data_IF_183102993213
#
_entry.id   IF_183102993213
#
_cell.length_a   1.000
_cell.length_b   1.000
_cell.length_c   1.000
_cell.angle_alpha   90.00
_cell.angle_beta   90.00
_cell.angle_gamma   90.00
#
_symmetry.space_group_name_H-M   'P 1'
#
loop_
_entity.id
_entity.type
_entity.pdbx_description
1 polymer ?
#
# COMPACT_ATOMS: atom_id res chain seq x y z
N UNK A 1 0.01 -49.22 95.63
CA UNK A 1 0.80 -49.10 94.34
C UNK A 1 0.24 -48.35 93.08
N UNK A 2 0.08 -47.32 93.10
CA UNK A 2 -0.02 -46.23 92.10
C UNK A 2 0.34 -46.29 91.05
N UNK A 3 -0.80 -46.75 89.88
CA UNK A 3 -0.25 -46.76 88.51
C UNK A 3 -1.20 -45.52 87.81
N UNK A 4 0.07 -44.47 87.69
CA UNK A 4 -0.36 -43.45 86.77
C UNK A 4 -0.68 -43.27 85.00
N UNK A 5 -1.81 -43.24 84.35
CA UNK A 5 -2.22 -43.53 83.18
C UNK A 5 -1.89 -42.19 82.69
N UNK A 6 -1.09 -41.82 81.63
CA UNK A 6 -0.32 -40.52 80.86
C UNK A 6 -1.08 -40.45 79.67
N UNK A 7 -2.51 -39.98 79.55
CA UNK A 7 -2.64 -40.14 78.00
C UNK A 7 -2.20 -38.94 77.30
N UNK A 8 -1.84 -39.48 76.28
CA UNK A 8 -0.90 -38.05 75.25
C UNK A 8 -1.94 -37.64 74.29
N UNK A 9 -2.28 -36.84 74.38
CA UNK A 9 -3.51 -35.94 73.04
C UNK A 9 -2.40 -35.63 72.45
N UNK A 10 -2.44 -36.26 71.09
CA UNK A 10 -1.75 -36.21 69.00
C UNK A 10 -2.61 -34.76 69.22
N UNK A 11 -2.08 -33.59 68.78
CA UNK A 11 -2.79 -32.24 67.86
C UNK A 11 -2.29 -32.69 67.02
N UNK A 12 -3.14 -33.06 65.92
CA UNK A 12 -3.07 -32.61 64.64
C UNK A 12 -3.26 -31.47 63.71
N UNK A 13 -2.19 -30.90 63.77
CA UNK A 13 -2.23 -29.34 62.83
C UNK A 13 -2.65 -29.29 61.56
N UNK A 14 -3.69 -29.87 60.91
CA UNK A 14 -4.19 -29.37 59.85
C UNK A 14 -3.88 -27.79 59.30
N UNK A 15 -2.85 -27.92 58.56
CA UNK A 15 -2.17 -26.63 57.77
C UNK A 15 -3.41 -26.33 56.76
N UNK A 16 -4.12 -25.85 56.70
CA UNK A 16 -5.13 -25.46 55.70
C UNK A 16 -4.30 -24.42 54.64
N UNK A 17 -3.51 -24.86 53.77
CA UNK A 17 -3.32 -24.44 52.55
C UNK A 17 -4.27 -23.64 51.72
N UNK A 18 -4.61 -22.52 52.36
CA UNK A 18 -5.73 -21.69 51.25
C UNK A 18 -4.55 -21.61 49.77
N UNK A 19 -5.46 -21.46 48.99
CA UNK A 19 -4.62 -21.15 47.84
C UNK A 19 -5.11 -19.51 48.14
N UNK A 20 -3.59 -18.84 47.85
CA UNK A 20 -3.94 -17.61 47.81
C UNK A 20 -4.50 -17.24 46.12
N UNK A 21 -5.65 -17.04 46.76
CA UNK A 21 -6.13 -15.97 44.93
C UNK A 21 -5.81 -15.06 44.95
N UNK A 22 -4.70 -14.81 43.64
CA UNK A 22 -3.88 -13.51 43.23
C UNK A 22 -5.00 -12.65 43.44
N UNK A 23 -4.45 -11.47 44.20
CA UNK A 23 -5.51 -10.26 43.77
C UNK A 23 -6.26 -9.93 42.33
N UNK A 24 -7.48 -9.21 42.43
CA UNK A 24 -7.83 -8.75 41.28
C UNK A 24 -7.27 -7.44 40.51
N UNK A 25 -6.94 -7.56 39.12
CA UNK A 25 -5.71 -6.98 38.64
C UNK A 25 -5.84 -5.53 38.97
N UNK A 26 -7.47 -5.43 38.89
CA UNK A 26 -8.00 -3.77 39.50
C UNK A 26 -7.75 -3.15 40.19
N UNK A 27 -7.30 -4.09 41.73
CA UNK A 27 -6.76 -3.19 42.75
C UNK A 27 -5.82 -3.20 42.63
N UNK A 28 -4.74 -3.32 41.93
CA UNK A 28 -3.61 -2.30 41.85
C UNK A 28 -3.16 -1.94 40.29
N UNK A 29 -4.15 -2.02 39.31
CA UNK A 29 -4.71 -1.55 37.87
C UNK A 29 -5.68 -0.74 37.56
N UNK A 30 -5.80 0.58 37.54
CA UNK A 30 -6.45 1.24 36.77
C UNK A 30 -6.92 1.36 35.56
N UNK A 31 -6.92 0.44 35.23
CA UNK A 31 -7.82 0.60 33.81
C UNK A 31 -9.21 -0.62 33.86
N UNK A 32 -9.51 0.14 32.85
CA UNK A 32 -10.90 -0.71 32.04
C UNK A 32 -10.63 -1.08 30.57
N UNK A 33 -11.54 -2.37 30.15
CA UNK A 33 -11.68 -2.92 29.26
C UNK A 33 -12.82 -2.21 28.90
N UNK A 34 -12.57 -1.53 27.29
CA UNK A 34 -14.11 -1.42 26.54
C UNK A 34 -13.54 -1.68 25.10
N UNK A 35 -14.82 -1.59 24.62
CA UNK A 35 -15.43 -2.25 23.23
C UNK A 35 -15.26 -3.46 23.01
N UNK A 36 -15.00 -3.86 22.21
CA UNK A 36 -15.68 -5.33 21.35
C UNK A 36 -15.09 -6.08 22.43
N UNK A 37 -13.81 -6.14 23.30
CA UNK A 37 -13.71 -7.15 24.32
C UNK A 37 -14.14 -6.60 25.89
N UNK A 38 -14.97 -6.01 25.55
CA UNK A 38 -15.77 -5.15 27.02
C UNK A 38 -15.93 -6.67 27.57
N UNK A 39 -15.69 -7.21 29.07
CA UNK A 39 -16.08 -8.25 29.76
C UNK A 39 -15.12 -9.40 29.81
N UNK A 40 -14.20 -9.14 29.22
CA UNK A 40 -13.16 -10.38 28.83
C UNK A 40 -12.37 -10.00 30.53
N UNK A 41 -11.38 -10.98 30.92
CA UNK A 41 -11.18 -10.54 32.19
C UNK A 41 -9.65 -10.56 31.91
N UNK A 42 -8.78 -9.62 32.41
CA UNK A 42 -7.23 -9.34 32.72
C UNK A 42 -6.30 -10.47 32.20
N UNK A 43 -6.31 -11.65 32.72
CA UNK A 43 -5.35 -12.59 32.52
C UNK A 43 -6.17 -13.62 31.23
N UNK A 44 -6.65 -13.36 30.87
CA UNK A 44 -7.54 -14.11 29.34
C UNK A 44 -6.32 -13.32 27.75
N UNK A 45 -6.25 -11.80 28.69
CA UNK A 45 -4.90 -11.43 27.34
C UNK A 45 -3.66 -11.71 28.13
N UNK A 46 -3.58 -11.49 29.63
CA UNK A 46 -2.31 -11.16 30.04
C UNK A 46 -1.37 -12.35 30.44
N UNK A 47 -2.05 -13.64 30.47
CA UNK A 47 -1.89 -14.72 31.35
C UNK A 47 -2.69 -14.73 32.50
N UNK A 48 -2.15 -15.91 33.18
CA UNK A 48 -2.99 -16.20 34.65
C UNK A 48 -2.24 -15.72 35.69
N UNK A 49 -1.27 -15.21 35.30
CA UNK A 49 0.19 -14.62 35.97
C UNK A 49 0.27 -13.18 35.92
N UNK A 50 -0.24 -12.78 34.32
CA UNK A 50 -0.19 -11.18 34.31
C UNK A 50 1.11 -10.91 33.77
N UNK A 51 1.92 -12.35 33.28
CA UNK A 51 2.84 -12.14 32.33
C UNK A 51 3.51 -11.85 31.32
N UNK A 52 2.39 -11.59 30.73
CA UNK A 52 2.22 -10.76 28.81
C UNK A 52 1.92 -9.43 29.22
N UNK A 53 2.90 -8.89 28.92
CA UNK A 53 3.21 -7.42 29.05
C UNK A 53 2.49 -6.70 28.55
N UNK A 54 2.69 -7.35 26.92
CA UNK A 54 1.93 -6.96 25.22
C UNK A 54 1.49 -8.36 24.72
N UNK A 55 0.50 -8.43 25.17
CA UNK A 55 -0.05 -9.36 24.72
C UNK A 55 -0.40 -9.34 23.00
N UNK A 56 -0.30 -8.83 21.96
CA UNK A 56 -0.38 -8.80 20.55
C UNK A 56 1.17 -8.85 20.41
N UNK A 57 1.86 -8.67 20.76
CA UNK A 57 3.52 -8.75 20.13
C UNK A 57 3.47 -9.89 19.35
N UNK A 58 4.35 -9.51 17.82
CA UNK A 58 5.38 -10.40 17.18
C UNK A 58 5.88 -11.26 17.72
N UNK A 59 6.52 -11.20 18.71
CA UNK A 59 7.53 -11.92 19.28
C UNK A 59 7.23 -13.13 20.15
N UNK A 60 6.02 -12.81 20.95
CA UNK A 60 5.17 -14.13 21.55
C UNK A 60 4.30 -14.37 20.57
N UNK A 61 3.87 -14.14 19.27
CA UNK A 61 2.93 -14.42 17.86
C UNK A 61 1.81 -14.14 18.15
N UNK A 62 1.48 -13.18 19.26
CA UNK A 62 0.52 -12.91 19.91
C UNK A 62 -0.27 -13.67 20.79
N UNK A 63 0.08 -14.37 21.36
CA UNK A 63 -0.40 -15.31 22.56
C UNK A 63 -1.72 -14.93 23.13
N UNK A 64 -1.81 -14.16 23.83
CA UNK A 64 -2.91 -13.40 24.17
C UNK A 64 -4.03 -13.00 23.36
N UNK A 65 -3.86 -13.38 22.00
CA UNK A 65 -5.03 -12.71 21.09
C UNK A 65 -5.55 -14.21 20.60
N UNK A 66 -4.34 -15.37 20.41
CA UNK A 66 -4.67 -16.40 19.37
C UNK A 66 -4.97 -17.51 19.74
N UNK A 67 -5.50 -17.60 21.19
CA UNK A 67 -6.36 -18.44 21.91
C UNK A 67 -8.05 -18.87 21.31
N UNK A 68 -8.36 -17.06 21.51
CA UNK A 68 -9.99 -16.50 20.80
C UNK A 68 -9.70 -16.05 19.31
N UNK A 69 -8.89 -15.73 18.75
CA UNK A 69 -8.71 -15.61 17.25
C UNK A 69 -7.63 -16.52 16.81
N UNK A 70 -8.05 -17.85 16.54
CA UNK A 70 -7.36 -18.90 16.20
C UNK A 70 -6.70 -18.52 14.96
N UNK A 71 -5.59 -18.91 14.93
CA UNK A 71 -4.50 -19.24 13.50
C UNK A 71 -4.11 -17.37 12.77
N UNK A 72 -4.70 -16.45 13.55
CA UNK A 72 -4.23 -14.61 12.98
C UNK A 72 -2.73 -14.88 13.69
N UNK A 73 -1.98 -15.73 14.30
CA UNK A 73 -0.66 -15.24 14.72
C UNK A 73 -0.05 -15.94 13.54
N UNK A 74 -0.45 -15.93 12.49
CA UNK A 74 0.09 -16.33 11.35
C UNK A 74 0.32 -15.08 10.71
N UNK A 75 -0.65 -13.65 10.76
CA UNK A 75 0.09 -12.44 10.30
C UNK A 75 1.26 -11.95 10.23
N UNK A 76 1.90 -12.48 11.38
CA UNK A 76 3.85 -12.18 11.54
C UNK A 76 4.02 -12.93 10.82
N UNK A 77 4.09 -13.59 10.16
CA UNK A 77 4.63 -14.73 9.06
C UNK A 77 4.24 -14.13 7.49
N UNK A 78 3.87 -13.17 7.42
CA UNK A 78 2.96 -12.53 5.92
C UNK A 78 3.81 -11.70 5.60
N UNK A 79 3.54 -11.36 4.45
CA UNK A 79 3.88 -10.07 3.41
C UNK A 79 4.69 -8.84 4.31
N UNK A 80 3.28 -8.39 5.63
CA UNK A 80 3.28 -7.30 5.72
C UNK A 80 4.17 -7.32 6.94
N UNK A 81 4.66 -8.06 7.86
CA UNK A 81 5.60 -8.14 8.50
C UNK A 81 6.97 -8.23 8.12
N UNK A 82 7.02 -9.18 7.36
CA UNK A 82 8.56 -10.37 7.08
C UNK A 82 8.61 -9.15 5.70
N UNK A 83 8.10 -8.36 4.79
CA UNK A 83 8.71 -7.58 3.73
C UNK A 83 9.65 -8.12 2.70
N UNK A 84 9.59 -9.49 2.65
CA UNK A 84 10.72 -10.45 2.19
C UNK A 84 11.10 -9.52 0.67
N UNK A 85 9.82 -9.65 -0.29
CA UNK A 85 10.06 -9.22 -1.77
C UNK A 85 10.88 -7.54 -1.54
N UNK A 86 10.98 -6.62 -0.55
CA UNK A 86 11.14 -5.56 -0.42
C UNK A 86 12.96 -5.54 0.25
N UNK A 87 13.13 -6.58 1.08
CA UNK A 87 14.39 -6.85 1.72
C UNK A 87 15.17 -7.18 0.54
N UNK A 88 14.99 -8.20 -0.26
CA UNK A 88 15.36 -8.91 -1.80
C UNK A 88 15.14 -7.70 -2.85
N UNK A 89 14.54 -6.81 -2.66
CA UNK A 89 14.77 -6.17 -3.77
C UNK A 89 15.23 -4.53 -3.36
N UNK A 90 15.86 -4.55 -1.92
CA UNK A 90 16.73 -3.54 -1.31
C UNK A 90 18.11 -3.97 -1.92
N UNK A 91 18.33 -5.87 -1.40
CA UNK A 91 19.42 -6.38 -1.46
C UNK A 91 20.05 -6.30 -3.04
N UNK A 92 19.25 -6.38 -4.31
CA UNK A 92 19.60 -6.99 -5.65
C UNK A 92 19.63 -5.26 -6.35
N UNK A 93 19.58 -4.23 -5.85
CA UNK A 93 19.05 -3.27 -6.09
C UNK A 93 20.05 -2.18 -5.09
N UNK A 94 20.37 -1.82 -4.32
CA UNK A 94 20.60 -0.72 -2.93
C UNK A 94 22.38 -1.49 -2.64
N UNK A 95 22.12 -2.84 -3.04
CA UNK A 95 22.82 -3.92 -2.27
C UNK A 95 24.63 -3.51 -2.83
N UNK A 96 24.73 -2.97 -3.98
CA UNK A 96 26.09 -2.75 -4.55
C UNK A 96 25.97 -0.95 -4.10
N UNK A 97 25.41 -0.09 -3.63
CA UNK A 97 25.64 0.91 -3.24
C UNK A 97 25.87 1.04 -1.88
N UNK A 98 24.63 0.92 -0.80
CA UNK A 98 24.43 0.71 0.51
C UNK A 98 23.67 -0.65 0.89
N UNK A 99 24.38 -1.06 1.39
CA UNK A 99 23.97 -2.38 1.88
C UNK A 99 22.62 -2.69 2.81
N UNK A 100 22.87 -1.21 3.88
CA UNK A 100 22.63 -0.91 5.19
C UNK A 100 20.80 -0.23 4.74
N UNK A 101 20.47 0.41 3.36
CA UNK A 101 19.87 1.30 2.80
C UNK A 101 18.09 0.71 3.23
N UNK A 102 17.82 -0.53 3.38
CA UNK A 102 16.58 -1.03 4.02
C UNK A 102 16.50 -0.91 5.01
N UNK A 103 17.47 -1.12 6.16
CA UNK A 103 17.59 -1.08 7.78
C UNK A 103 17.24 0.65 8.21
N UNK A 104 17.84 1.48 7.10
CA UNK A 104 18.05 2.72 7.13
C UNK A 104 16.36 2.98 7.34
N UNK A 105 15.94 3.16 6.46
CA UNK A 105 14.74 3.67 4.73
C UNK A 105 13.62 3.41 5.31
N UNK A 106 13.02 1.62 5.71
CA UNK A 106 12.23 0.78 5.62
C UNK A 106 11.36 0.35 6.28
N UNK A 107 12.25 0.62 7.90
CA UNK A 107 11.19 0.08 9.18
C UNK A 107 10.80 0.40 10.06
N UNK A 108 9.74 1.66 9.57
CA UNK A 108 9.07 2.25 9.74
C UNK A 108 6.87 1.97 9.54
N UNK A 109 7.31 0.77 9.20
CA UNK A 109 5.70 0.58 8.70
C UNK A 109 5.55 -0.91 8.97
N UNK A 110 6.33 -1.86 9.12
CA UNK A 110 5.86 -3.39 9.64
C UNK A 110 5.17 -3.71 10.87
N UNK A 111 3.98 -4.54 10.52
CA UNK A 111 3.72 -5.31 11.45
C UNK A 111 4.25 -5.94 12.96
N UNK A 112 4.27 -5.23 13.58
CA UNK A 112 4.93 -5.64 15.25
C UNK A 112 3.82 -6.36 16.02
N UNK A 113 2.70 -6.00 15.92
CA UNK A 113 1.81 -6.45 17.09
C UNK A 113 0.25 -6.63 16.50
N UNK A 114 -1.07 -7.20 16.82
CA UNK A 114 -2.37 -7.11 16.87
C UNK A 114 -2.84 -5.92 16.79
N UNK A 115 -2.09 -4.88 17.73
CA UNK A 115 -2.42 -3.49 18.25
C UNK A 115 -2.36 -2.44 17.27
N UNK A 116 -1.42 -3.00 16.33
CA UNK A 116 -0.73 -1.82 15.37
C UNK A 116 -1.95 -1.82 13.97
N UNK A 117 -3.21 -2.44 14.05
CA UNK A 117 -4.30 -2.67 13.03
C UNK A 117 -5.53 -1.99 14.09
N UNK A 118 -5.56 -2.85 15.50
CA UNK A 118 -6.73 -2.88 16.34
C UNK A 118 -6.61 -1.46 17.21
N UNK A 119 -5.75 -1.21 17.32
CA UNK A 119 -5.62 0.34 17.92
C UNK A 119 -4.49 -0.43 19.89
N UNK A 120 -4.29 0.80 20.40
CA UNK A 120 -3.49 0.05 21.43
C UNK A 120 -3.78 0.40 23.24
N UNK A 121 -3.61 -0.91 23.78
CA UNK A 121 -4.32 -0.72 25.22
C UNK A 121 -5.35 -1.58 25.18
N UNK A 122 -6.27 -1.24 26.33
CA UNK A 122 -7.82 -2.23 26.34
C UNK A 122 -8.93 -1.50 25.98
N UNK A 123 -8.64 -0.68 24.94
CA UNK A 123 -9.55 0.22 23.75
C UNK A 123 -9.73 -0.64 22.30
N UNK A 124 -9.14 -1.26 22.24
CA UNK A 124 -9.01 -2.28 21.08
C UNK A 124 -10.43 -2.32 20.12
N UNK A 125 -10.59 -1.60 18.90
CA UNK A 125 -11.66 -2.05 17.70
C UNK A 125 -11.27 -2.39 16.34
N UNK A 126 -12.18 -2.77 16.19
CA UNK A 126 -11.70 -3.20 14.50
C UNK A 126 -11.00 -2.16 13.98
N UNK A 127 -10.38 -1.91 12.67
CA UNK A 127 -9.43 -1.09 12.08
C UNK A 127 -10.35 -0.54 10.98
N UNK A 128 -10.39 0.82 11.04
CA UNK A 128 -11.31 1.61 10.10
C UNK A 128 -10.40 2.06 8.70
N UNK A 129 -10.71 2.72 7.62
CA UNK A 129 -9.84 3.34 6.65
C UNK A 129 -9.06 4.31 7.18
N UNK A 130 -9.15 4.90 7.45
CA UNK A 130 -8.24 5.94 8.67
C UNK A 130 -6.62 4.99 9.23
N UNK A 131 -6.93 3.76 10.28
CA UNK A 131 -6.05 3.16 10.60
C UNK A 131 -5.60 2.59 9.41
N UNK A 132 -6.02 1.89 8.27
CA UNK A 132 -4.93 1.36 7.23
C UNK A 132 -4.27 2.41 6.69
N UNK A 133 -4.46 3.39 6.92
CA UNK A 133 -3.61 4.79 6.00
C UNK A 133 -2.54 5.41 6.85
N UNK A 134 -2.52 5.18 8.27
CA UNK A 134 -0.91 5.01 9.15
C UNK A 134 -0.20 4.18 8.19
N UNK A 135 -0.44 3.05 7.33
CA UNK A 135 0.85 2.46 6.56
C UNK A 135 0.43 2.46 5.01
N UNK A 136 -1.62 2.42 4.91
CA UNK A 136 -1.22 2.44 3.30
C UNK A 136 -1.28 4.18 2.94
N UNK A 137 -0.08 4.43 2.61
CA UNK A 137 0.18 6.42 2.46
C UNK A 137 0.29 6.75 1.02
N UNK A 138 0.89 7.84 0.89
CA UNK A 138 1.69 8.16 -0.01
C UNK A 138 1.77 7.49 -1.47
N UNK A 139 2.56 7.14 -2.28
CA UNK A 139 2.34 6.19 -3.18
C UNK A 139 2.38 4.69 -2.72
N UNK A 140 1.72 3.96 -1.54
CA UNK A 140 1.83 2.74 -1.48
C UNK A 140 0.02 2.87 -1.60
N UNK A 141 -0.36 1.89 -2.26
CA UNK A 141 -1.68 1.87 -2.82
C UNK A 141 -2.78 1.92 -1.29
N UNK A 142 -3.24 2.55 -1.09
CA UNK A 142 -4.96 2.75 -0.22
C UNK A 142 -4.88 4.33 -0.08
N UNK A 143 -4.19 5.40 -0.31
CA UNK A 143 -4.55 6.66 -0.29
C UNK A 143 -5.33 7.16 -1.09
N UNK A 144 -5.28 6.71 -2.05
CA UNK A 144 -5.96 7.05 -3.52
C UNK A 144 -7.43 6.78 -3.57
N UNK A 145 -7.52 5.85 -2.42
CA UNK A 145 -9.49 5.39 -2.24
C UNK A 145 -10.05 6.40 -1.06
N UNK A 146 -9.26 7.46 -1.01
CA UNK A 146 -9.90 8.39 0.27
C UNK A 146 -9.96 10.19 -0.56
N UNK A 147 -9.16 10.10 -1.97
CA UNK A 147 -8.93 10.97 -2.96
C UNK A 147 -7.54 11.76 -2.26
N UNK A 148 -6.65 11.10 -2.25
CA UNK A 148 -5.07 11.85 -1.50
C UNK A 148 -4.36 11.06 -2.17
N UNK A 149 -3.43 12.01 -2.88
CA UNK A 149 -2.38 11.76 -3.30
C UNK A 149 -0.72 12.42 -3.03
N UNK A 150 -0.04 12.09 -3.26
CA UNK A 150 1.32 12.78 -2.57
C UNK A 150 1.60 13.94 -3.48
N UNK A 151 2.07 15.10 -2.29
CA UNK A 151 2.53 16.33 -3.05
C UNK A 151 4.06 16.19 -3.77
N UNK A 152 4.50 17.38 -4.09
CA UNK A 152 6.08 17.32 -5.01
C UNK A 152 6.72 17.30 -3.34
N UNK A 153 8.26 16.48 -3.74
CA UNK A 153 8.92 16.99 -2.87
C UNK A 153 10.21 17.97 -2.18
N UNK A 154 9.46 19.04 -3.09
CA UNK A 154 9.54 20.03 -2.39
C UNK A 154 9.22 21.14 -1.49
N UNK A 155 9.67 21.18 -0.46
CA UNK A 155 9.08 22.10 0.71
C UNK A 155 8.22 23.19 0.12
N UNK A 156 8.28 23.88 -0.88
CA UNK A 156 7.11 24.65 -1.19
C UNK A 156 6.11 24.48 -1.41
N UNK A 157 6.12 22.63 -1.91
CA UNK A 157 4.51 22.39 -2.03
C UNK A 157 4.20 21.15 -1.10
N UNK A 158 5.26 21.28 0.33
CA UNK A 158 4.42 20.80 1.52
C UNK A 158 3.30 21.66 1.86
N UNK A 159 1.95 22.09 1.60
CA UNK A 159 0.84 22.92 2.16
C UNK A 159 -0.12 22.27 1.98
N UNK A 160 -1.48 22.81 2.72
CA UNK A 160 -2.59 22.31 2.31
C UNK A 160 -3.22 21.38 3.71
N UNK A 161 -4.11 20.80 3.26
CA UNK A 161 -4.61 19.68 4.47
C UNK A 161 -3.22 18.22 4.64
N UNK A 162 -3.69 17.71 5.65
CA UNK A 162 -2.96 16.82 6.13
C UNK A 162 -3.48 15.59 6.26
N UNK A 163 -2.97 14.29 6.41
CA UNK A 163 -2.85 12.99 6.74
C UNK A 163 -1.60 12.49 7.72
N UNK A 164 -2.27 12.01 8.73
CA UNK A 164 -1.14 11.47 9.20
C UNK A 164 0.23 12.32 9.38
N UNK A 165 0.52 13.87 9.70
CA UNK A 165 1.28 14.36 9.35
C UNK A 165 1.99 14.82 7.77
N UNK A 166 0.83 14.32 7.03
CA UNK A 166 1.58 14.31 6.15
C UNK A 166 0.63 15.28 5.20
N UNK A 167 1.22 16.06 4.18
CA UNK A 167 0.54 16.99 3.06
C UNK A 167 0.22 15.90 2.20
N UNK A 168 -0.63 16.72 1.58
CA UNK A 168 -1.53 15.87 0.48
C UNK A 168 -2.11 16.57 -0.58
N UNK A 169 -1.94 16.29 -2.16
CA UNK A 169 -3.21 16.83 -3.41
C UNK A 169 -4.47 16.36 -2.96
N UNK A 170 -5.35 17.03 -2.51
CA UNK A 170 -6.58 16.51 -2.85
C UNK A 170 -7.37 16.14 -4.42
N UNK A 171 -7.75 14.98 -4.13
CA UNK A 171 -7.90 13.89 -5.05
C UNK A 171 -9.68 13.59 -5.47
N UNK A 172 -10.17 13.16 -6.70
CA UNK A 172 -11.58 12.48 -6.62
C UNK A 172 -11.16 11.13 -6.04
N UNK A 173 -11.77 10.72 -4.81
CA UNK A 173 -12.10 9.65 -4.18
C UNK A 173 -12.68 8.58 -5.00
N UNK A 174 -12.35 7.40 -4.33
CA UNK A 174 -12.83 5.84 -5.28
C UNK A 174 -14.69 6.39 -4.61
N UNK A 175 -15.52 5.47 -5.67
CA UNK A 175 -16.56 5.93 -5.40
C UNK A 175 -17.42 5.18 -4.36
N UNK A 176 -17.12 4.03 -4.20
CA UNK A 176 -16.98 2.76 -3.24
C UNK A 176 -16.27 3.66 -1.51
N UNK A 177 -15.24 4.34 -1.68
CA UNK A 177 -15.33 4.82 -0.52
C UNK A 177 -16.35 6.25 -0.02
N UNK A 178 -17.07 6.68 -1.45
CA UNK A 178 -17.87 7.93 -1.07
C UNK A 178 -19.32 7.25 -0.63
N UNK A 179 -19.73 6.07 -1.11
CA UNK A 179 -20.38 5.22 -0.49
C UNK A 179 -20.71 4.95 0.43
N UNK A 180 -19.47 5.23 1.52
CA UNK A 180 -19.20 4.22 2.92
C UNK A 180 -18.65 3.49 2.86
N UNK A 181 -17.82 2.51 1.98
CA UNK A 181 -17.39 1.48 2.38
C UNK A 181 -15.63 1.67 2.76
N UNK A 182 -15.22 0.66 3.66
CA UNK A 182 -14.01 0.63 4.31
C UNK A 182 -12.91 -0.40 3.24
N UNK A 183 -11.54 -0.37 3.63
CA UNK A 183 -10.78 -1.38 3.16
C UNK A 183 -10.74 -2.69 3.43
N UNK A 184 -11.79 -2.86 4.79
CA UNK A 184 -12.08 -4.50 5.40
C UNK A 184 -13.08 -4.88 4.83
N UNK A 185 -14.17 -4.28 3.70
CA UNK A 185 -14.88 -4.56 2.60
C UNK A 185 -14.39 -5.69 1.94
N UNK A 186 -13.42 -5.27 1.26
CA UNK A 186 -12.45 -6.07 0.22
C UNK A 186 -11.49 -6.94 0.79
N UNK A 187 -10.98 -6.42 1.76
CA UNK A 187 -9.73 -7.05 2.01
C UNK A 187 -9.86 -7.56 3.89
N UNK A 188 -10.23 -8.79 3.76
CA UNK A 188 -10.48 -9.41 5.26
C UNK A 188 -9.45 -10.00 6.04
N UNK A 189 -8.98 -10.28 7.15
CA UNK A 189 -8.26 -11.15 7.94
C UNK A 189 -8.51 -12.27 7.58
N UNK A 190 -9.47 -13.22 7.06
CA UNK A 190 -9.49 -14.29 6.38
C UNK A 190 -8.76 -14.36 4.95
N UNK A 191 -8.95 -13.48 4.18
CA UNK A 191 -7.81 -13.42 2.69
C UNK A 191 -6.80 -12.81 3.33
N UNK A 192 -6.24 -12.19 3.68
CA UNK A 192 -4.89 -11.75 4.25
C UNK A 192 -4.29 -13.60 4.96
N UNK A 193 -5.04 -14.35 5.34
CA UNK A 193 -4.48 -15.55 6.41
C UNK A 193 -4.24 -16.36 5.06
N UNK A 194 -5.15 -16.42 4.26
CA UNK A 194 -5.26 -17.51 3.15
C UNK A 194 -3.91 -17.13 1.54
N UNK A 195 -3.58 -15.66 2.09
CA UNK A 195 -2.43 -15.06 1.37
C UNK A 195 -3.15 -14.72 0.03
N UNK A 196 -4.58 -14.54 -0.02
CA UNK A 196 -4.75 -13.43 -0.65
C UNK A 196 -4.84 -11.88 -0.77
N UNK A 197 -4.13 -11.48 -1.68
CA UNK A 197 -4.63 -9.64 -1.54
C UNK A 197 -6.31 -9.46 -0.97
N UNK A 198 -7.33 -10.16 -1.89
CA UNK A 198 -8.59 -9.27 -1.57
C UNK A 198 -9.23 -10.60 -1.46
N UNK A 199 -10.10 -10.34 -0.84
CA UNK A 199 -11.61 -11.63 -0.14
C UNK A 199 -12.60 -11.46 -1.77
N UNK A 200 -12.53 -10.16 -2.35
CA UNK A 200 -13.93 -10.20 -2.95
C UNK A 200 -13.38 -9.46 -4.37
N UNK A 201 -13.78 -9.89 -5.85
CA UNK A 201 -13.31 -9.22 -6.90
C UNK A 201 -14.54 -8.39 -7.20
N UNK A 202 -14.34 -7.51 -8.30
CA UNK A 202 -15.01 -6.61 -8.93
C UNK A 202 -16.68 -7.26 -9.21
N UNK A 203 -16.67 -8.28 -9.93
CA UNK A 203 -17.58 -9.32 -9.73
C UNK A 203 -18.37 -9.81 -9.52
N UNK A 204 -18.14 -10.11 -8.01
CA UNK A 204 -18.88 -10.45 -6.38
C UNK A 204 -19.72 -9.37 -6.39
N UNK A 205 -19.75 -8.03 -6.76
CA UNK A 205 -20.52 -7.57 -6.54
C UNK A 205 -21.20 -6.58 -7.63
N UNK A 206 -20.37 -6.98 -8.82
CA UNK A 206 -21.37 -5.93 -10.17
C UNK A 206 -21.49 -6.75 -11.03
N UNK A 207 -22.55 -6.72 -11.23
CA UNK A 207 -23.34 -7.44 -12.78
C UNK A 207 -22.24 -6.13 -14.01
N UNK A 208 -22.25 -7.14 -15.08
CA UNK A 208 -21.66 -6.39 -15.84
C UNK A 208 -23.42 -6.47 -16.77
N UNK A 209 -23.67 -4.79 -16.87
CA UNK A 209 -24.88 -4.17 -17.93
C UNK A 209 -23.98 -4.57 -19.53
N UNK A 210 -24.67 -5.12 -20.38
CA UNK A 210 -24.40 -5.18 -21.70
C UNK A 210 -24.25 -3.83 -22.11
N UNK A 211 -25.54 -3.03 -22.20
CA UNK A 211 -25.56 -2.21 -22.53
C UNK A 211 -25.14 -0.85 -22.81
N UNK A 212 -24.29 -0.83 -21.71
CA UNK A 212 -22.52 -0.49 -21.46
C UNK A 212 -22.11 -1.17 -23.29
N UNK A 213 -21.39 0.37 -23.98
CA UNK A 213 -21.25 -0.03 -25.03
C UNK A 213 -19.78 -0.49 -25.24
N UNK A 214 -18.66 -0.53 -23.99
CA UNK A 214 -17.48 -1.12 -23.67
C UNK A 214 -17.52 -2.52 -23.21
N UNK A 215 -19.08 -2.73 -22.39
CA UNK A 215 -19.02 -4.03 -21.49
C UNK A 215 -19.58 -5.07 -22.93
N UNK A 216 -20.40 -4.42 -24.00
CA UNK A 216 -20.92 -5.50 -24.89
C UNK A 216 -19.34 -5.76 -26.05
N UNK A 217 -18.24 -5.73 -25.93
CA UNK A 217 -17.59 -6.22 -26.85
C UNK A 217 -16.56 -6.76 -25.71
N UNK A 218 -16.74 -8.34 -26.21
CA UNK A 218 -16.33 -9.08 -25.60
C UNK A 218 -14.72 -9.03 -25.08
N UNK A 219 -13.91 -8.85 -26.07
CA UNK A 219 -12.63 -8.61 -25.71
C UNK A 219 -12.11 -8.12 -24.66
N UNK A 220 -13.20 -6.91 -24.02
CA UNK A 220 -12.65 -6.26 -23.15
C UNK A 220 -12.86 -6.42 -22.48
N UNK A 221 -14.06 -7.57 -21.87
CA UNK A 221 -14.53 -8.48 -20.83
C UNK A 221 -12.85 -9.66 -20.34
N UNK A 222 -12.53 -10.00 -21.37
CA UNK A 222 -11.48 -11.63 -21.69
C UNK A 222 -10.45 -10.75 -21.36
N UNK A 223 -10.09 -9.84 -21.92
CA UNK A 223 -8.45 -9.37 -21.72
C UNK A 223 -8.21 -7.79 -21.47
N UNK A 224 -8.90 -7.44 -20.61
CA UNK A 224 -8.95 -6.62 -19.48
C UNK A 224 -8.77 -6.46 -18.03
N UNK A 225 -8.44 -6.21 -17.23
CA UNK A 225 -8.91 -6.07 -15.76
C UNK A 225 -9.89 -4.80 -15.82
N UNK A 226 -10.81 -4.60 -14.93
CA UNK A 226 -12.32 -3.82 -15.36
C UNK A 226 -11.41 -2.68 -14.48
N UNK A 227 -10.38 -2.11 -13.20
CA UNK A 227 -9.81 -1.46 -12.95
C UNK A 227 -9.35 -0.34 -14.03
N UNK A 228 -8.68 -1.39 -15.14
CA UNK A 228 -7.93 -1.07 -16.48
C UNK A 228 -8.86 0.41 -17.06
N UNK A 229 -9.95 0.44 -17.19
CA UNK A 229 -11.49 1.24 -17.52
C UNK A 229 -12.06 2.01 -16.32
N UNK A 230 -11.80 1.82 -15.42
CA UNK A 230 -12.57 2.19 -13.92
C UNK A 230 -11.60 2.79 -13.28
N UNK A 231 -10.15 2.64 -13.09
CA UNK A 231 -9.54 3.61 -12.69
C UNK A 231 -8.85 5.14 -13.02
N UNK A 232 -9.79 6.02 -12.62
CA UNK A 232 -9.72 7.55 -12.61
C UNK A 232 -8.26 8.05 -12.81
N UNK A 233 -7.92 7.90 -11.68
CA UNK A 233 -6.18 8.24 -11.65
C UNK A 233 -5.22 7.13 -10.82
N UNK A 234 -4.52 7.73 -10.95
CA UNK A 234 -3.21 7.29 -10.08
C UNK A 234 -2.12 7.96 -9.76
N UNK A 235 -1.70 8.12 -8.63
CA UNK A 235 -0.36 8.57 -8.09
C UNK A 235 0.63 7.81 -8.73
N UNK A 236 1.59 8.42 -9.18
CA UNK A 236 2.87 8.42 -9.93
C UNK A 236 3.97 9.14 -9.73
N UNK A 237 5.38 8.54 -9.70
CA UNK A 237 6.57 8.59 -9.21
C UNK A 237 7.87 8.41 -9.96
N UNK A 238 7.83 8.82 -11.40
CA UNK A 238 8.74 8.38 -12.20
C UNK A 238 10.46 9.10 -11.87
N UNK A 239 11.60 7.98 -11.84
CA UNK A 239 13.01 7.98 -11.84
C UNK A 239 13.15 8.71 -10.32
N UNK A 240 13.02 8.40 -9.29
CA UNK A 240 13.66 8.68 -7.69
C UNK A 240 15.28 8.83 -7.65
N UNK A 241 15.42 9.97 -7.45
CA UNK A 241 17.24 10.58 -6.53
C UNK A 241 16.86 10.26 -5.11
N UNK A 242 17.87 9.16 -5.13
CA UNK A 242 18.55 9.28 -3.59
C UNK A 242 20.31 9.54 -3.72
N UNK A 243 20.37 10.86 -2.93
CA UNK A 243 21.71 11.39 -2.66
C UNK A 243 22.23 11.30 -1.52
N UNK A 244 22.91 10.43 -1.07
CA UNK A 244 23.69 10.27 0.05
C UNK A 244 24.50 11.12 0.19
N UNK A 245 24.71 11.97 1.56
CA UNK A 245 25.49 12.85 2.02
C UNK A 245 26.11 12.76 2.90
N UNK A 246 27.72 12.63 2.71
CA UNK A 246 28.12 12.37 4.48
C UNK A 246 29.63 13.75 3.63
N UNK A 247 29.06 14.26 5.38
CA UNK A 247 29.91 15.60 5.50
C UNK A 247 29.92 16.31 5.08
N UNK A 248 28.95 16.89 4.21
CA UNK A 248 28.41 17.64 3.26
C UNK A 248 27.85 18.96 3.62
N UNK A 249 28.26 19.98 2.83
CA UNK A 249 27.06 21.10 3.73
C UNK A 249 26.05 21.93 2.47
N UNK A 250 26.43 21.20 1.45
CA UNK A 250 25.49 20.94 0.02
C UNK A 250 24.40 19.89 0.41
N UNK A 251 24.30 19.08 1.67
CA UNK A 251 22.72 19.26 1.99
C UNK A 251 21.53 20.22 1.60
N UNK A 252 21.81 21.37 2.73
CA UNK A 252 21.56 22.32 2.56
C UNK A 252 20.74 23.08 1.33
N UNK A 253 21.36 23.02 -0.33
CA UNK A 253 20.60 23.45 -0.97
C UNK A 253 19.82 22.80 -1.67
N UNK A 254 19.32 21.06 -1.26
CA UNK A 254 17.89 20.36 -1.33
C UNK A 254 17.19 20.84 -0.83
N UNK A 255 16.24 21.62 -1.14
CA UNK A 255 14.45 22.02 -0.45
C UNK A 255 13.65 21.07 -0.41
N UNK A 256 13.95 19.88 -0.40
CA UNK A 256 13.11 18.64 -0.74
C UNK A 256 12.61 18.57 1.05
N UNK A 257 11.40 17.70 1.14
CA UNK A 257 11.13 17.49 2.74
C UNK A 257 11.71 16.24 3.05
N UNK A 258 12.02 15.94 4.49
CA UNK A 258 13.16 15.23 5.22
C UNK A 258 12.33 13.80 4.72
N UNK A 259 13.54 12.75 4.84
CA UNK A 259 13.05 11.53 4.50
C UNK A 259 12.73 10.43 5.49
N UNK A 260 12.97 10.96 6.90
CA UNK A 260 13.32 10.24 8.13
C UNK A 260 14.61 9.98 8.69
N UNK A 261 15.97 10.40 7.80
CA UNK A 261 16.97 10.53 8.09
C UNK A 261 17.76 11.48 7.39
N UNK A 262 19.21 11.91 7.98
CA UNK A 262 19.76 12.80 7.45
C UNK A 262 20.97 12.38 6.14
N UNK A 263 20.82 10.52 6.47
CA UNK A 263 22.12 10.52 5.48
C UNK A 263 21.77 10.25 4.22
N UNK A 264 20.08 10.61 3.47
CA UNK A 264 19.64 10.56 2.32
C UNK A 264 18.93 11.84 1.66
N UNK A 265 18.98 12.26 0.68
CA UNK A 265 17.69 13.54 0.39
C UNK A 265 17.28 12.32 -0.23
N UNK A 266 15.68 12.65 -0.77
CA UNK A 266 15.05 12.05 -1.49
C UNK A 266 14.20 13.03 -2.72
N UNK A 267 14.57 12.83 -4.00
CA UNK A 267 13.51 13.52 -4.78
C UNK A 267 13.11 12.82 -6.08
N UNK A 268 11.87 13.07 -6.78
CA UNK A 268 12.01 12.64 -8.19
C UNK A 268 12.02 13.51 -9.26
N UNK A 269 12.13 12.58 -10.43
CA UNK A 269 12.01 13.47 -11.86
C UNK A 269 10.84 14.44 -12.30
N UNK A 270 10.03 13.29 -12.08
CA UNK A 270 8.56 13.65 -12.05
C UNK A 270 7.26 12.76 -11.54
N UNK A 271 6.16 14.05 -11.32
CA UNK A 271 5.19 13.21 -10.20
C UNK A 271 4.04 12.95 -11.24
N UNK A 272 3.17 12.50 -11.33
CA UNK A 272 1.64 13.21 -12.16
C UNK A 272 0.59 12.29 -11.27
N UNK A 273 -0.64 12.41 -11.56
CA UNK A 273 -1.66 12.23 -11.21
C UNK A 273 -2.64 12.17 -11.72
N UNK A 274 -2.33 11.36 -13.15
CA UNK A 274 -3.53 11.03 -14.08
C UNK A 274 -3.42 9.69 -14.56
N UNK A 275 -4.37 9.27 -15.43
CA UNK A 275 -4.45 8.17 -15.62
C UNK A 275 -3.07 6.87 -15.83
N UNK A 276 -3.08 5.86 -14.93
CA UNK A 276 -2.24 5.38 -14.91
C UNK A 276 -2.09 4.42 -16.56
N UNK A 277 -0.77 4.72 -16.32
CA UNK A 277 0.18 4.06 -17.82
C UNK A 277 -1.12 2.31 -17.42
N UNK A 278 -1.14 1.64 -18.46
CA UNK A 278 -1.30 0.38 -18.99
C UNK A 278 0.04 -0.71 -19.62
N UNK A 279 -0.35 -2.04 -18.66
CA UNK A 279 0.75 -3.23 -19.52
C UNK A 279 -0.12 -4.46 -19.63
N UNK A 280 0.54 -5.12 -19.12
CA UNK A 280 -0.33 -6.80 -19.52
C UNK A 280 0.60 -7.07 -18.15
N UNK A 281 -0.97 -7.91 -17.47
CA UNK A 281 -0.53 -8.29 -16.04
C UNK A 281 -0.05 -10.26 -16.72
N UNK A 282 0.26 -11.03 -15.13
CA UNK A 282 0.70 -12.08 -15.45
C UNK A 282 -0.64 -13.21 -16.02
N UNK A 283 -1.76 -12.87 -16.15
CA UNK A 283 -2.57 -13.54 -16.46
C UNK A 283 -2.94 -12.80 -18.09
N UNK A 284 -2.19 -12.48 -19.06
CA UNK A 284 -2.25 -11.79 -19.80
C UNK A 284 -3.36 -10.30 -20.55
N UNK A 285 -3.66 -10.29 -19.33
CA UNK A 285 -5.10 -9.24 -18.95
C UNK A 285 -4.34 -7.61 -18.95
N UNK A 286 -4.75 -6.65 -20.00
CA UNK A 286 -4.26 -5.22 -20.13
C UNK A 286 -4.63 -4.96 -18.59
N UNK A 287 -3.61 -4.06 -17.67
CA UNK A 287 -3.92 -4.08 -16.39
C UNK A 287 -3.05 -2.43 -16.08
N UNK A 288 -3.14 -1.63 -14.81
CA UNK A 288 -2.76 -0.72 -14.84
C UNK A 288 -0.79 -1.03 -14.00
N UNK A 289 -0.04 -0.43 -14.75
CA UNK A 289 1.27 -0.08 -14.57
C UNK A 289 1.74 0.77 -13.94
N UNK A 290 2.45 0.74 -12.89
CA UNK A 290 3.25 2.17 -12.43
C UNK A 290 4.78 1.71 -12.03
N UNK A 291 5.30 3.01 -12.54
CA UNK A 291 6.51 3.27 -12.22
C UNK A 291 6.58 2.71 -10.41
N UNK A 292 7.71 1.52 -10.25
CA UNK A 292 7.74 0.96 -8.94
C UNK A 292 9.40 0.72 -8.68
N UNK A 293 9.83 1.67 -8.17
CA UNK A 293 10.88 1.94 -7.66
C UNK A 293 12.29 1.78 -8.75
N UNK A 294 12.25 2.98 -9.88
CA UNK A 294 13.29 3.44 -10.52
C UNK A 294 14.01 4.02 -9.61
N UNK A 295 15.15 3.70 -9.02
CA UNK A 295 16.64 4.43 -8.15
C UNK A 295 17.45 5.08 -8.77
N UNK A 296 17.50 5.81 -8.86
CA UNK A 296 19.05 6.63 -9.02
C UNK A 296 19.68 7.15 -7.43
N UNK A 297 20.82 7.05 -8.05
CA UNK A 297 21.84 6.93 -6.39
C UNK A 297 23.22 7.77 -7.00
N UNK A 298 23.38 9.26 -6.12
CA UNK A 298 24.29 9.67 -6.02
C UNK A 298 24.82 9.65 -4.76
N UNK A 299 26.47 9.82 -4.66
CA UNK A 299 27.10 10.08 -3.31
C UNK A 299 28.27 11.58 -3.78
N UNK A 300 27.78 12.16 -2.44
CA UNK A 300 28.24 13.30 -2.10
C UNK A 300 29.29 13.21 -0.73
N UNK A 301 30.29 13.39 -0.77
CA UNK A 301 31.29 13.21 0.23
C UNK A 301 31.94 14.60 0.47
N UNK A 302 32.21 15.36 1.56
CA UNK A 302 33.09 16.71 1.66
C UNK A 302 32.60 17.47 0.25
N UNK A 303 31.46 17.47 0.44
CA UNK A 303 30.96 18.68 -1.09
C UNK A 303 31.27 18.16 -2.11
N UNK A 304 32.01 16.73 -2.65
CA UNK A 304 32.50 16.56 -3.74
C UNK A 304 31.40 15.45 -4.17
N UNK A 305 30.87 15.21 -5.40
CA UNK A 305 30.32 14.08 -6.13
C UNK A 305 31.59 12.87 -5.97
N UNK A 306 31.00 11.35 -5.86
CA UNK A 306 31.74 9.94 -5.73
C UNK A 306 31.11 9.56 -6.50
N UNK A 307 32.40 8.76 -7.38
CA UNK A 307 31.76 7.83 -8.76
C UNK A 307 30.80 8.77 -9.80
N UNK A 308 29.99 7.73 -10.38
CA UNK A 308 29.22 7.94 -10.99
C UNK A 308 27.52 8.47 -10.75
N UNK A 309 27.18 9.90 -11.18
CA UNK A 309 26.09 10.74 -10.52
C UNK A 309 25.01 9.76 -11.18
N UNK A 310 23.86 9.67 -10.58
CA UNK A 310 22.87 9.37 -10.96
C UNK A 310 23.06 7.66 -11.67
N UNK A 311 23.73 7.37 -11.28
CA UNK A 311 23.89 5.81 -10.67
C UNK A 311 22.14 5.20 -10.87
N UNK A 312 21.90 4.41 -12.03
CA UNK A 312 20.47 3.85 -11.99
C UNK A 312 20.48 2.01 -11.92
N UNK A 313 20.40 2.32 -9.78
CA UNK A 313 20.54 1.28 -9.41
C UNK A 313 18.97 0.13 -9.89
N UNK A 314 17.84 0.71 -10.10
CA UNK A 314 17.16 -0.14 -10.69
C UNK A 314 16.23 0.64 -11.73
N UNK A 315 15.17 0.10 -12.60
CA UNK A 315 14.01 0.84 -13.31
C UNK A 315 12.94 -0.39 -13.50
N UNK A 316 12.58 -0.52 -12.41
CA UNK A 316 11.11 -1.40 -12.11
C UNK A 316 10.07 -0.74 -12.17
N UNK A 317 8.68 -1.29 -12.62
CA UNK A 317 7.23 -1.29 -13.03
C UNK A 317 6.78 -2.23 -12.30
N UNK A 318 5.60 -2.67 -11.80
CA UNK A 318 4.11 -3.02 -11.37
C UNK A 318 3.50 -2.56 -11.58
N UNK A 319 2.55 -3.92 -12.13
CA UNK A 319 1.12 -4.15 -12.09
C UNK A 319 0.44 -4.43 -10.76
N UNK A 320 -0.20 -3.43 -10.70
CA UNK A 320 -0.81 -2.56 -8.86
C UNK A 320 -2.68 -2.31 -9.95
N UNK A 321 -3.57 -2.32 -8.36
CA UNK A 321 -4.85 -1.90 -8.84
C UNK A 321 -4.75 -0.73 -7.74
N UNK A 322 -5.19 0.49 -8.64
CA UNK A 322 -5.38 2.02 -7.89
C UNK A 322 -6.87 2.09 -7.45
N UNK A 323 -6.82 2.77 -6.22
CA UNK A 323 -7.76 2.28 -5.19
C UNK A 323 -9.05 3.91 -6.06
N UNK A 324 -9.20 4.10 -7.39
CA UNK A 324 -10.07 5.46 -7.75
C UNK A 324 -11.12 5.20 -8.91
N UNK A 325 -11.66 4.51 -8.54
CA UNK A 325 -12.90 3.57 -9.09
C UNK A 325 -13.63 4.60 -9.50
N UNK A 326 -14.13 4.66 -10.62
CA UNK A 326 -15.72 5.58 -10.85
C UNK A 326 -16.60 4.74 -11.65
N UNK A 327 -17.69 5.53 -12.01
CA UNK A 327 -18.83 5.16 -12.89
C UNK A 327 -18.18 5.44 -14.32
N UNK A 328 -18.04 7.13 -14.30
CA UNK A 328 -16.92 7.31 -15.67
C UNK A 328 -15.68 6.50 -16.16
N UNK A 329 -15.70 6.02 -17.00
CA UNK A 329 -14.26 5.60 -17.32
C UNK A 329 -13.50 6.37 -18.73
N UNK A 330 -12.15 6.23 -19.04
CA UNK A 330 -11.22 6.96 -19.84
C UNK A 330 -12.48 6.96 -21.16
N UNK A 331 -12.16 7.57 -22.33
CA UNK A 331 -12.74 7.34 -23.21
C UNK A 331 -11.70 6.35 -24.73
N UNK A 332 -12.21 6.00 -25.65
CA UNK A 332 -11.68 4.87 -26.40
C UNK A 332 -10.19 4.99 -27.14
N UNK A 333 -10.13 6.54 -27.27
CA UNK A 333 -8.93 7.44 -27.40
C UNK A 333 -7.98 7.18 -26.84
N UNK A 334 -8.18 7.37 -25.20
CA UNK A 334 -7.05 7.34 -24.10
C UNK A 334 -6.93 5.53 -23.94
N UNK A 335 -7.48 4.63 -24.91
CA UNK A 335 -6.66 3.23 -24.92
C UNK A 335 -5.84 3.33 -26.75
N UNK A 336 -7.22 3.23 -27.42
CA UNK A 336 -6.55 2.51 -28.68
C UNK A 336 -5.75 3.77 -29.86
N UNK A 337 -6.14 5.02 -28.94
CA UNK A 337 -5.01 6.03 -29.61
C UNK A 337 -3.59 7.07 -28.91
N UNK A 338 -3.66 5.86 -27.93
CA UNK A 338 -2.66 6.97 -26.84
C UNK A 338 -1.66 5.59 -26.23
N UNK A 339 -0.50 5.81 -27.25
CA UNK A 339 0.64 5.18 -27.25
C UNK A 339 1.22 5.28 -26.08
N UNK A 340 1.31 6.06 -25.74
CA UNK A 340 2.23 6.79 -24.08
C UNK A 340 1.45 5.83 -23.23
N UNK A 341 0.17 5.70 -23.11
CA UNK A 341 -0.24 4.80 -21.80
C UNK A 341 0.15 3.34 -22.04
N UNK A 342 0.66 3.04 -22.97
CA UNK A 342 1.34 1.67 -23.00
C UNK A 342 2.79 1.92 -22.86
N UNK A 343 3.20 3.05 -22.84
CA UNK A 343 5.14 3.00 -22.42
C UNK A 343 5.31 2.63 -23.90
N UNK A 344 4.61 3.51 -24.95
CA UNK A 344 5.01 3.07 -26.29
C UNK A 344 5.12 4.46 -26.74
N UNK A 345 5.37 5.83 -26.27
CA UNK A 345 5.91 6.38 -26.96
C UNK A 345 7.13 7.47 -27.86
N UNK A 346 6.55 7.85 -29.26
CA UNK A 346 7.56 7.90 -30.05
C UNK A 346 8.98 8.90 -29.85
N UNK A 347 10.00 8.62 -30.24
CA UNK A 347 10.99 9.68 -29.29
C UNK A 347 11.26 11.01 -29.73
N UNK A 348 10.39 11.06 -30.63
CA UNK A 348 10.11 12.59 -31.59
C UNK A 348 9.03 13.57 -31.04
N UNK A 349 8.41 13.00 -30.33
CA UNK A 349 7.24 13.19 -29.61
C UNK A 349 7.47 13.78 -28.19
N UNK A 350 8.38 13.08 -27.69
CA UNK A 350 8.63 13.34 -26.14
C UNK A 350 8.89 14.71 -25.45
N UNK A 351 8.37 14.97 -24.50
CA UNK A 351 8.67 16.31 -23.65
C UNK A 351 10.40 16.43 -22.89
N UNK A 352 10.00 14.65 -22.53
CA UNK A 352 11.14 14.54 -21.19
C UNK A 352 12.47 13.82 -21.84
N UNK A 353 13.34 14.72 -21.75
CA UNK A 353 14.98 14.16 -22.18
C UNK A 353 15.63 13.74 -21.30
N UNK A 354 15.17 12.38 -20.29
CA UNK A 354 16.24 11.98 -19.42
C UNK A 354 17.30 11.51 -20.04
N UNK A 355 17.80 11.33 -21.07
CA UNK A 355 19.07 11.06 -21.98
C UNK A 355 19.97 12.18 -21.65
N UNK A 356 19.56 13.37 -21.07
CA UNK A 356 20.22 14.77 -21.45
C UNK A 356 20.34 15.15 -19.77
N UNK A 357 19.23 14.95 -19.52
CA UNK A 357 19.10 14.87 -17.94
C UNK A 357 19.99 13.64 -17.32
N UNK A 358 20.87 12.76 -17.56
CA UNK A 358 21.59 12.26 -17.31
C UNK A 358 21.32 11.02 -16.59
N UNK A 359 20.20 10.69 -16.61
CA UNK A 359 19.09 8.64 -16.15
C UNK A 359 19.46 7.84 -17.62
N UNK A 360 20.24 7.89 -18.19
CA UNK A 360 20.84 6.62 -19.25
C UNK A 360 19.53 6.11 -19.44
N UNK A 361 18.22 6.45 -20.11
CA UNK A 361 17.38 6.29 -20.33
C UNK A 361 16.79 7.08 -21.42
N UNK A 362 16.09 6.75 -22.62
CA UNK A 362 15.93 7.77 -23.91
C UNK A 362 14.55 8.53 -23.66
N UNK A 363 13.44 7.40 -23.09
CA UNK A 363 12.05 8.28 -22.54
C UNK A 363 11.92 7.07 -21.38
N UNK A 364 11.42 7.87 -20.32
CA UNK A 364 10.53 7.14 -19.55
C UNK A 364 9.21 6.30 -19.76
N UNK A 365 8.47 6.48 -21.30
CA UNK A 365 7.66 6.17 -22.01
C UNK A 365 8.10 5.02 -22.88
N UNK A 366 9.20 4.04 -22.36
CA UNK A 366 9.40 3.23 -23.70
C UNK A 366 10.23 1.92 -22.37
N UNK A 367 9.73 1.02 -23.08
CA UNK A 367 10.73 -0.56 -22.48
C UNK A 367 11.83 -0.80 -22.15
N UNK A 368 13.13 -0.18 -22.98
CA UNK A 368 14.07 -0.33 -23.29
C UNK A 368 15.05 0.51 -22.05
N UNK A 369 15.45 -1.07 -20.88
CA UNK A 369 16.17 -0.81 -19.72
C UNK A 369 15.74 -0.87 -18.96
N UNK A 370 14.07 -1.16 -19.22
CA UNK A 370 13.07 -1.14 -17.92
C UNK A 370 12.24 -2.43 -17.96
N UNK A 371 11.63 -3.09 -16.71
CA UNK A 371 11.07 -4.15 -16.81
C UNK A 371 9.70 -3.79 -15.74
N UNK A 372 8.43 -4.66 -16.24
CA UNK A 372 8.05 -4.92 -15.11
C UNK A 372 7.47 -6.25 -14.27
N UNK A 373 7.65 -6.02 -12.96
CA UNK A 373 8.36 -7.66 -12.41
C UNK A 373 7.20 -8.53 -11.96
N UNK A 374 6.33 -8.06 -12.09
CA UNK A 374 4.59 -9.14 -12.07
C UNK A 374 3.63 -9.30 -12.99
N UNK A 375 4.94 -9.22 -14.33
CA UNK A 375 3.58 -8.97 -16.01
C UNK A 375 4.75 -8.28 -17.15
N UNK A 376 4.04 -7.41 -18.15
CA UNK A 376 4.76 -6.71 -19.24
C UNK A 376 4.40 -5.73 -19.45
N UNK A 377 5.45 -5.09 -20.11
CA UNK A 377 4.70 -3.99 -21.33
C UNK A 377 4.29 -4.41 -22.32
N UNK A 378 3.10 -3.95 -22.53
CA UNK A 378 2.38 -3.64 -23.56
C UNK A 378 2.98 -4.02 -25.03
N UNK A 379 2.87 -5.52 -25.36
CA UNK A 379 4.03 -5.91 -27.25
C UNK A 379 3.25 -4.92 -27.80
N UNK A 380 4.22 -3.70 -28.77
CA UNK A 380 3.67 -3.33 -30.23
C UNK A 380 2.94 -3.47 -30.86
N UNK A 381 3.29 -4.85 -31.64
CA UNK A 381 2.06 -5.41 -32.21
C UNK A 381 0.82 -5.71 -31.93
N UNK A 382 0.82 -5.86 -30.69
CA UNK A 382 -0.80 -5.99 -29.74
C UNK A 382 -1.09 -4.54 -29.63
N UNK A 383 -0.36 -3.70 -29.36
CA UNK A 383 -0.93 -2.68 -29.49
C UNK A 383 -1.60 -1.55 -30.85
N UNK A 384 -0.74 -2.09 -31.68
CA UNK A 384 -1.17 -1.87 -33.31
C UNK A 384 -2.06 -2.35 -33.57
N UNK A 385 -2.31 -3.42 -33.40
CA UNK A 385 -3.84 -4.18 -33.27
C UNK A 385 -4.65 -3.31 -33.20
N UNK A 386 -5.00 -3.05 -31.80
CA UNK A 386 -5.86 -2.25 -30.89
C UNK A 386 -5.91 -1.02 -31.53
N UNK A 387 -4.81 -0.45 -32.42
CA UNK A 387 -5.48 0.87 -32.52
C UNK A 387 -5.94 1.41 -33.69
N UNK A 388 -5.83 -0.03 -34.42
CA UNK A 388 -6.68 0.47 -35.60
C UNK A 388 -8.14 0.99 -35.76
N UNK A 389 -8.49 1.81 -36.07
CA UNK A 389 -9.79 2.19 -36.30
C UNK A 389 -11.00 1.84 -37.17
N UNK A 390 -11.13 0.16 -37.47
CA UNK A 390 -12.46 -0.20 -37.66
C UNK A 390 -13.48 0.80 -38.43
N UNK A 391 -14.19 0.01 -38.81
CA UNK A 391 -15.70 0.18 -38.74
C UNK A 391 -16.55 -0.01 -37.49
N UNK A 392 -16.57 -0.38 -37.12
CA UNK A 392 -17.15 -0.83 -35.54
C UNK A 392 -16.68 0.09 -34.77
N UNK A 393 -15.17 0.37 -34.20
CA UNK A 393 -14.54 0.96 -33.58
C UNK A 393 -15.40 2.62 -33.79
N UNK A 394 -15.42 2.87 -35.09
CA UNK A 394 -15.65 4.20 -35.48
C UNK A 394 -17.31 4.67 -35.20
N UNK A 395 -18.42 3.13 -35.33
CA UNK A 395 -19.41 3.50 -35.10
C UNK A 395 -20.03 3.64 -33.22
N UNK A 396 -18.76 2.47 -32.58
CA UNK A 396 -18.95 2.53 -31.34
C UNK A 396 -18.88 3.86 -30.62
N UNK A 397 -17.62 4.49 -30.97
CA UNK A 397 -17.19 5.73 -30.30
C UNK A 397 -17.91 6.62 -30.88
N UNK A 398 -18.57 7.20 -31.78
CA UNK A 398 -19.98 8.19 -32.03
C UNK A 398 -20.74 7.47 -31.21
N UNK A 399 -21.02 6.33 -31.43
CA UNK A 399 -22.40 6.43 -30.04
C UNK A 399 -21.98 6.71 -28.76
N UNK A 400 -20.86 6.43 -28.21
CA UNK A 400 -20.01 6.85 -26.71
C UNK A 400 -20.19 8.40 -26.89
N UNK A 401 -19.87 9.11 -27.82
CA UNK A 401 -20.02 10.44 -27.78
C UNK A 401 -21.43 10.96 -27.64
N UNK A 402 -22.55 10.61 -28.46
CA UNK A 402 -24.03 10.76 -28.44
C UNK A 402 -24.50 10.52 -27.17
N UNK A 403 -24.23 9.44 -26.93
CA UNK A 403 -24.27 8.89 -25.20
C UNK A 403 -24.05 10.05 -23.98
N UNK A 404 -22.86 10.53 -23.99
CA UNK A 404 -22.36 11.69 -23.36
C UNK A 404 -23.16 12.92 -23.54
N UNK A 405 -24.06 13.28 -24.44
CA UNK A 405 -24.22 14.44 -24.95
C UNK A 405 -25.48 14.79 -24.63
N UNK A 406 -26.45 13.73 -24.57
CA UNK A 406 -27.76 13.38 -24.62
C UNK A 406 -27.51 13.45 -22.76
N UNK A 407 -27.01 13.69 -21.98
CA UNK A 407 -26.92 13.36 -20.24
C UNK A 407 -27.49 14.79 -19.98
N UNK A 408 -26.97 15.94 -21.18
CA UNK A 408 -27.39 17.34 -20.65
C UNK A 408 -28.62 17.98 -20.48
N UNK A 409 -29.41 17.04 -21.37
CA UNK A 409 -30.63 17.80 -21.38
C UNK A 409 -31.61 17.31 -19.66
N UNK A 410 -31.12 16.93 -19.28
CA UNK A 410 -31.38 17.19 -17.91
C UNK A 410 -30.73 17.71 -16.43
N UNK A 411 -29.54 17.72 -17.01
CA UNK A 411 -28.63 17.93 -15.81
C UNK A 411 -28.60 19.39 -15.53
N UNK A 412 -29.00 20.60 -16.69
CA UNK A 412 -29.68 21.61 -16.37
C UNK A 412 -30.18 22.37 -15.63
N UNK A 413 -31.58 22.03 -14.96
CA UNK A 413 -32.08 22.28 -13.75
C UNK A 413 -31.51 22.69 -12.77
N UNK A 414 -31.77 23.73 -12.16
CA UNK A 414 -30.68 24.55 -11.36
C UNK A 414 -30.99 23.87 -9.60
#
# INVERSE_FOLDING_TARGET
>A
MTRLTVAFSALLLIVSVTPVLAAPCQQCHEVTVSGVHQGIACQECHGAQGNLGNPGIADNRGLGCVECHADTGMIFSHAMSRRTAEQEFCQRSWGRADTTFYATNCQQCHVASCADCHGSGHAMTTPDTHRCQTCHQGYFVGWDFSGRAPREDSVRYQRGPRSHDQYYLKMRPDVHAEAGLDCSDCHTMASFLDGKVSAKSCRDCHDVNPDIIEHGIAAHLENMECVSCHASWAAQEYATYYVETINSSNRAYFRVKPTGNERYVKSSYLKRQDLPPLGVNEEGRVAPIRPQFQAYYSKVVDNQPQGEENQRLASEWKVFTPHTIRRGTALCDQCHGNARRFILEPLEQRIYRPDRDGLGIDSLWRAEGQRVVNGSFMPPARFERMSQKTPEYSRGYVKKWQDFLKKDAASSKP
#
